data_IF_867367467548
#
_entry.id   IF_867367467548
#
_cell.length_a   1.000
_cell.length_b   1.000
_cell.length_c   1.000
_cell.angle_alpha   90.00
_cell.angle_beta   90.00
_cell.angle_gamma   90.00
#
_symmetry.space_group_name_H-M   'P 1'
#
loop_
_entity.id
_entity.type
_entity.pdbx_description
1 polymer ?
#
# COMPACT_ATOMS: atom_id res chain seq x y z
N UNK A 1 7.14 7.00 2.05
CA UNK A 1 6.74 8.23 2.60
C UNK A 1 6.56 8.72 3.74
N UNK A 2 6.21 7.69 4.82
CA UNK A 2 6.13 7.84 6.04
C UNK A 2 7.74 7.27 7.05
N UNK A 3 8.44 6.54 6.30
CA UNK A 3 9.52 6.23 7.13
C UNK A 3 10.46 7.29 7.54
N UNK A 4 10.89 7.67 6.59
CA UNK A 4 11.68 9.18 6.08
C UNK A 4 11.32 10.49 6.99
N UNK A 5 10.10 10.39 6.98
CA UNK A 5 8.99 11.48 8.04
C UNK A 5 9.39 11.27 8.89
N UNK A 6 9.96 10.14 9.82
CA UNK A 6 10.28 9.83 11.12
C UNK A 6 11.64 9.72 11.49
N UNK A 7 12.83 9.50 10.62
CA UNK A 7 14.16 9.81 10.55
C UNK A 7 14.36 11.16 10.62
N UNK A 8 13.95 11.68 9.79
CA UNK A 8 13.56 13.50 10.15
C UNK A 8 12.52 14.15 10.82
N UNK A 9 11.45 13.70 11.65
CA UNK A 9 10.32 14.13 12.15
C UNK A 9 10.92 15.05 13.06
N UNK A 10 12.11 15.13 13.99
CA UNK A 10 12.67 15.24 15.02
C UNK A 10 13.88 16.56 14.86
N UNK A 11 13.13 17.66 14.06
CA UNK A 11 14.24 18.50 14.81
C UNK A 11 14.67 19.12 15.86
N UNK A 12 15.33 18.98 16.53
CA UNK A 12 15.31 19.55 18.07
C UNK A 12 14.28 20.57 18.23
N UNK A 13 13.30 20.62 18.59
CA UNK A 13 12.33 21.83 19.12
C UNK A 13 12.92 22.87 19.87
N UNK A 14 13.99 23.65 19.64
CA UNK A 14 14.58 25.17 20.00
C UNK A 14 13.30 26.13 20.35
N UNK A 15 13.13 25.73 21.89
CA UNK A 15 12.52 27.08 22.25
C UNK A 15 13.59 28.72 23.12
N UNK A 16 13.43 29.34 21.97
CA UNK A 16 14.21 30.57 22.57
C UNK A 16 13.57 31.47 22.97
N UNK A 17 13.23 31.68 25.01
CA UNK A 17 13.08 33.29 25.36
C UNK A 17 14.18 34.25 24.86
N UNK A 18 12.87 35.63 24.37
CA UNK A 18 13.65 36.46 24.41
C UNK A 18 13.26 37.26 25.28
N UNK A 19 14.22 37.82 26.36
CA UNK A 19 13.80 39.12 27.22
C UNK A 19 14.64 40.24 26.83
N UNK A 20 13.61 41.65 27.05
CA UNK A 20 14.10 42.34 26.94
C UNK A 20 14.00 43.34 28.23
N UNK A 21 15.72 43.73 28.16
CA UNK A 21 16.22 44.00 29.38
C UNK A 21 15.28 45.36 29.77
N UNK A 22 14.52 45.81 30.85
CA UNK A 22 13.78 46.92 30.95
C UNK A 22 12.86 47.05 31.26
N UNK A 23 11.78 45.92 30.32
CA UNK A 23 10.41 46.40 30.44
C UNK A 23 9.22 45.26 31.23
N UNK A 24 8.66 45.70 32.16
CA UNK A 24 7.34 45.12 32.87
C UNK A 24 6.09 44.76 32.14
N UNK A 25 6.62 44.24 31.00
CA UNK A 25 5.15 44.05 29.69
C UNK A 25 5.47 42.57 29.51
N UNK A 26 4.97 41.94 30.66
CA UNK A 26 5.05 40.12 30.05
C UNK A 26 3.72 39.53 29.38
N UNK A 27 4.35 39.38 27.91
CA UNK A 27 3.72 38.97 27.27
C UNK A 27 3.99 37.25 26.93
N UNK A 28 3.41 36.24 27.27
CA UNK A 28 3.72 35.00 27.19
C UNK A 28 4.27 34.80 26.60
N UNK A 29 3.00 34.96 25.14
CA UNK A 29 2.79 34.66 23.76
C UNK A 29 3.86 34.96 22.78
N UNK A 30 4.28 36.53 23.33
CA UNK A 30 5.34 37.14 22.69
C UNK A 30 6.73 36.49 22.85
N UNK A 31 7.06 36.37 24.21
CA UNK A 31 7.98 35.78 24.59
C UNK A 31 8.48 34.52 24.38
N UNK A 32 8.39 33.86 23.76
CA UNK A 32 8.76 32.09 23.40
C UNK A 32 8.36 32.29 21.23
N UNK A 33 9.68 32.02 21.07
CA UNK A 33 9.41 31.64 19.73
C UNK A 33 9.87 30.40 19.63
N UNK A 34 9.06 29.79 19.17
CA UNK A 34 9.32 27.81 18.85
C UNK A 34 9.72 27.99 16.99
N UNK A 35 11.22 27.43 17.61
CA UNK A 35 11.96 27.32 16.25
C UNK A 35 12.43 26.04 15.99
N UNK A 36 12.16 25.63 14.72
CA UNK A 36 13.20 24.12 14.57
C UNK A 36 14.51 24.21 14.45
N UNK A 37 15.09 23.44 14.91
CA UNK A 37 16.79 23.65 15.05
C UNK A 37 16.91 22.73 13.62
N UNK A 38 17.62 23.42 13.03
CA UNK A 38 18.30 22.45 11.74
C UNK A 38 19.77 22.19 11.86
N UNK A 39 20.60 21.32 11.96
CA UNK A 39 21.74 21.49 12.25
C UNK A 39 22.88 22.47 10.64
N UNK A 40 23.62 22.49 11.29
CA UNK A 40 25.04 23.29 10.41
C UNK A 40 24.91 22.62 9.08
N UNK A 41 25.40 21.31 9.40
CA UNK A 41 25.53 20.22 8.29
C UNK A 41 24.37 19.73 7.13
N UNK A 42 23.46 19.73 8.00
CA UNK A 42 21.44 19.75 7.01
C UNK A 42 21.09 20.88 6.62
N UNK A 43 21.78 21.98 7.05
CA UNK A 43 21.27 23.21 6.20
C UNK A 43 22.52 23.59 5.78
N UNK A 44 23.84 23.31 5.39
CA UNK A 44 24.39 23.13 4.17
C UNK A 44 24.01 22.09 3.01
N UNK A 45 23.31 21.16 3.11
CA UNK A 45 23.12 20.09 2.57
C UNK A 45 21.92 20.59 1.38
N UNK A 46 21.05 21.39 2.49
CA UNK A 46 19.96 21.98 1.53
C UNK A 46 19.97 23.36 0.80
N UNK A 47 21.14 24.35 1.15
CA UNK A 47 21.70 25.26 0.70
C UNK A 47 22.33 24.62 -0.82
N UNK A 48 23.06 23.72 -0.73
CA UNK A 48 23.63 23.21 -1.56
C UNK A 48 23.15 22.04 -2.56
N UNK A 49 21.36 22.25 -2.27
CA UNK A 49 20.26 21.45 -2.91
C UNK A 49 20.76 19.76 -2.82
N UNK A 50 21.23 19.04 -2.24
CA UNK A 50 21.61 17.91 -1.90
C UNK A 50 20.25 17.20 -1.98
N UNK A 51 20.77 16.12 -2.48
CA UNK A 51 19.40 15.24 -2.24
C UNK A 51 19.16 14.55 -1.06
N UNK A 52 18.61 14.78 0.19
CA UNK A 52 18.43 14.30 1.47
C UNK A 52 17.87 12.57 1.69
N UNK A 53 17.01 12.19 0.19
CA UNK A 53 17.06 10.89 0.50
C UNK A 53 16.24 10.58 -1.09
N UNK A 54 16.63 9.14 -1.13
CA UNK A 54 16.49 8.15 -2.05
C UNK A 54 15.61 7.45 -2.11
N UNK A 55 14.73 6.94 -2.96
CA UNK A 55 14.02 5.58 -3.07
C UNK A 55 14.35 4.52 -4.08
N UNK A 56 14.86 3.70 -3.53
CA UNK A 56 15.48 2.72 -4.13
C UNK A 56 14.35 1.64 -5.22
N UNK A 57 13.01 1.67 -4.43
CA UNK A 57 11.72 0.90 -5.12
C UNK A 57 10.98 1.51 -5.43
N UNK A 58 9.96 1.34 -6.28
CA UNK A 58 8.49 2.15 -6.30
C UNK A 58 7.49 0.82 -5.62
N UNK A 59 6.94 1.31 -4.49
CA UNK A 59 5.86 0.60 -3.55
C UNK A 59 4.32 0.26 -5.08
N UNK A 60 4.03 -0.71 -5.32
CA UNK A 60 2.64 -0.86 -6.01
C UNK A 60 1.54 -1.13 -4.83
N UNK A 61 0.82 -1.00 -4.35
CA UNK A 61 -0.58 -0.83 -3.52
C UNK A 61 -1.56 -1.98 -4.65
N UNK A 62 -1.70 -3.46 -4.02
CA UNK A 62 -2.50 -4.22 -4.32
C UNK A 62 -3.63 -4.54 -3.83
N UNK A 63 -4.63 -4.80 -4.45
CA UNK A 63 -6.18 -4.74 -3.50
C UNK A 63 -5.99 -5.80 -2.78
N UNK A 64 -6.87 -6.25 -1.92
CA UNK A 64 -7.20 -7.05 -1.24
C UNK A 64 -8.59 -6.68 -0.77
N UNK A 65 -9.95 -7.97 -1.26
CA UNK A 65 -11.35 -7.57 -0.80
C UNK A 65 -11.71 -9.07 -1.03
N UNK A 66 -12.80 -8.96 -0.63
CA UNK A 66 -13.78 -10.49 -1.02
C UNK A 66 -14.62 -10.02 -2.43
N UNK A 67 -15.26 -11.24 -3.34
CA UNK A 67 -16.11 -10.88 -4.06
C UNK A 67 -17.17 -9.81 -3.58
N UNK A 68 -17.19 -8.89 -4.47
CA UNK A 68 -18.11 -7.50 -4.46
C UNK A 68 -17.93 -6.81 -3.13
N UNK A 69 -17.15 -6.88 -2.16
CA UNK A 69 -16.62 -6.26 -1.40
C UNK A 69 -15.48 -5.24 -1.95
N UNK A 70 -15.16 -4.73 -2.81
CA UNK A 70 -14.18 -4.00 -3.21
C UNK A 70 -14.33 -2.74 -2.66
N UNK A 71 -13.24 -1.68 -2.15
CA UNK A 71 -13.32 -0.64 -1.28
C UNK A 71 -13.51 0.56 -2.20
N UNK A 72 -14.34 1.48 -2.21
CA UNK A 72 -15.38 2.19 -3.12
C UNK A 72 -15.08 3.64 -2.55
N UNK A 73 -14.35 4.78 -2.89
CA UNK A 73 -14.54 5.85 -2.56
C UNK A 73 -15.46 6.98 -3.43
N UNK A 74 -15.48 7.33 -2.36
CA UNK A 74 -16.70 8.62 -2.46
C UNK A 74 -16.62 9.84 -2.15
N UNK A 75 -17.41 10.96 -3.12
CA UNK A 75 -17.47 12.68 -2.12
C UNK A 75 -18.98 12.11 -1.52
N UNK A 76 -19.26 13.17 -0.70
CA UNK A 76 -20.63 12.90 0.09
C UNK A 76 -21.52 13.63 -1.39
N UNK A 77 -22.88 12.81 -1.20
CA UNK A 77 -23.92 13.48 -2.02
C UNK A 77 -23.58 12.47 -3.67
N UNK A 78 -22.83 11.92 -3.88
CA UNK A 78 -22.48 11.19 -5.27
C UNK A 78 -21.88 9.83 -4.75
N UNK A 79 -22.81 8.61 -3.66
CA UNK A 79 -22.70 7.48 -3.77
C UNK A 79 -22.82 6.44 -4.96
N UNK A 80 -24.40 6.75 -5.52
CA UNK A 80 -25.14 6.14 -6.54
C UNK A 80 -23.77 6.38 -7.98
N UNK A 81 -23.42 7.53 -8.07
CA UNK A 81 -22.59 7.54 -9.04
C UNK A 81 -21.28 6.89 -8.76
N UNK A 82 -20.92 6.63 -7.60
CA UNK A 82 -19.75 6.23 -7.49
C UNK A 82 -19.35 4.44 -7.48
N UNK A 83 -20.84 4.23 -7.26
CA UNK A 83 -20.86 3.36 -7.03
C UNK A 83 -21.14 2.30 -9.11
N UNK A 84 -21.93 3.18 -9.77
CA UNK A 84 -21.93 2.48 -11.12
C UNK A 84 -20.36 2.47 -11.49
N UNK A 85 -19.71 3.77 -10.89
CA UNK A 85 -18.49 3.83 -11.60
C UNK A 85 -17.32 2.14 -11.07
N UNK A 86 -17.67 2.12 -10.34
CA UNK A 86 -16.79 1.05 -9.04
C UNK A 86 -17.76 -0.24 -9.98
N UNK A 87 -18.78 -0.39 -10.48
CA UNK A 87 -19.26 -1.70 -10.98
C UNK A 87 -18.57 -2.06 -12.49
N UNK A 88 -17.78 -0.63 -13.17
CA UNK A 88 -17.25 -0.83 -14.58
C UNK A 88 -15.58 -1.03 -13.91
N UNK A 89 -14.92 -0.69 -13.11
CA UNK A 89 -13.65 -0.39 -12.59
C UNK A 89 -13.08 -2.12 -12.22
N UNK A 90 -12.08 -2.60 -12.95
CA UNK A 90 -11.70 -3.66 -12.39
C UNK A 90 -10.67 -3.00 -11.26
N UNK A 91 -9.97 -4.15 -10.06
CA UNK A 91 -9.31 -3.84 -9.10
C UNK A 91 -7.83 -4.63 -9.71
N UNK A 92 -6.91 -4.02 -8.95
CA UNK A 92 -5.56 -4.91 -9.29
C UNK A 92 -5.57 -6.23 -8.75
N UNK A 93 -6.75 -6.69 -8.02
CA UNK A 93 -7.13 -8.46 -7.77
C UNK A 93 -7.44 -9.24 -9.14
N UNK A 94 -8.83 -8.16 -9.60
CA UNK A 94 -9.65 -8.75 -10.62
C UNK A 94 -9.03 -8.80 -12.13
N UNK A 95 -8.25 -7.42 -12.10
CA UNK A 95 -7.49 -7.66 -13.20
C UNK A 95 -6.21 -8.64 -13.54
N UNK A 96 -5.96 -9.06 -12.13
CA UNK A 96 -4.79 -10.00 -12.28
C UNK A 96 -5.44 -11.21 -12.45
N UNK A 97 -6.38 -11.80 -12.06
CA UNK A 97 -7.20 -12.99 -12.59
C UNK A 97 -7.26 -12.96 -14.08
N UNK A 98 -8.01 -11.75 -14.84
CA UNK A 98 -8.03 -11.65 -16.19
C UNK A 98 -6.88 -12.14 -16.63
N UNK A 99 -5.70 -11.05 -16.10
CA UNK A 99 -4.30 -11.62 -16.76
C UNK A 99 -3.83 -13.14 -16.58
N UNK A 100 -4.25 -13.79 -15.82
CA UNK A 100 -3.94 -14.98 -15.45
C UNK A 100 -4.43 -16.02 -16.59
N UNK A 101 -6.07 -15.50 -16.68
CA UNK A 101 -6.71 -16.27 -17.91
C UNK A 101 -6.17 -15.78 -19.36
N UNK A 102 -5.90 -14.50 -19.81
CA UNK A 102 -5.31 -14.49 -20.84
C UNK A 102 -3.51 -14.78 -21.70
N UNK A 103 -2.59 -14.53 -20.29
CA UNK A 103 -1.30 -14.53 -20.55
C UNK A 103 -0.54 -15.61 -19.75
N UNK A 104 -0.41 -16.55 -20.34
CA UNK A 104 0.35 -18.04 -19.52
C UNK A 104 1.03 -17.73 -18.92
N UNK A 105 2.18 -16.96 -19.07
CA UNK A 105 3.35 -15.90 -18.78
C UNK A 105 3.13 -15.64 -17.07
N UNK A 106 1.93 -14.89 -16.82
CA UNK A 106 1.59 -14.51 -15.44
C UNK A 106 1.31 -15.50 -14.92
N UNK A 107 1.04 -17.11 -15.07
CA UNK A 107 0.12 -18.18 -14.41
C UNK A 107 1.28 -18.38 -13.35
N UNK A 108 2.39 -18.26 -13.24
CA UNK A 108 4.03 -18.98 -12.44
C UNK A 108 4.42 -17.54 -11.48
N UNK A 109 3.33 -16.54 -11.52
CA UNK A 109 4.13 -15.30 -10.84
C UNK A 109 2.85 -14.88 -9.64
N UNK A 110 3.30 -14.82 -8.78
CA UNK A 110 2.23 -14.48 -7.34
C UNK A 110 2.14 -12.89 -7.34
N UNK A 111 0.69 -13.06 -6.84
CA UNK A 111 0.45 -11.98 -6.88
C UNK A 111 1.13 -10.74 -6.29
N UNK A 112 1.89 -10.85 -4.93
CA UNK A 112 3.19 -9.63 -4.90
C UNK A 112 3.77 -9.04 -5.76
N UNK A 113 3.86 -10.03 -6.49
CA UNK A 113 5.26 -10.54 -7.58
C UNK A 113 5.01 -9.54 -9.09
N UNK A 114 3.14 -9.73 -9.71
CA UNK A 114 3.04 -8.85 -10.76
C UNK A 114 3.70 -7.59 -11.23
N UNK A 115 3.64 -6.68 -9.67
CA UNK A 115 4.40 -5.18 -10.00
C UNK A 115 5.35 -5.74 -10.87
N UNK A 116 6.49 -6.35 -10.43
CA UNK A 116 7.96 -6.56 -10.83
C UNK A 116 7.86 -6.48 -12.51
N UNK A 117 6.96 -7.25 -12.78
CA UNK A 117 6.82 -7.77 -14.64
C UNK A 117 5.74 -7.09 -15.24
N UNK A 118 5.13 -6.63 -14.83
CA UNK A 118 3.82 -6.19 -15.51
C UNK A 118 3.71 -4.54 -14.48
N UNK A 119 2.82 -3.66 -15.11
CA UNK A 119 2.27 -2.41 -14.82
C UNK A 119 0.74 -2.51 -14.84
N UNK A 120 -0.05 -1.78 -13.91
CA UNK A 120 -1.66 -1.73 -13.59
C UNK A 120 -1.57 -0.39 -14.68
N UNK A 121 -2.51 -0.62 -15.67
CA UNK A 121 -3.05 0.70 -16.38
C UNK A 121 -4.17 1.33 -15.76
N UNK A 122 -4.27 2.54 -15.13
CA UNK A 122 -5.78 2.96 -13.98
C UNK A 122 -6.42 3.61 -15.51
N UNK A 123 -6.03 3.78 -16.48
CA UNK A 123 -7.44 4.20 -17.57
C UNK A 123 -8.26 2.86 -18.13
N UNK A 124 -7.41 1.96 -18.17
CA UNK A 124 -8.06 0.29 -18.77
C UNK A 124 -8.45 -0.57 -17.83
N UNK A 125 -7.80 -0.12 -16.95
CA UNK A 125 -7.88 -0.81 -15.17
C UNK A 125 -7.15 -2.14 -15.54
N UNK A 126 -6.50 -2.55 -16.59
CA UNK A 126 -5.55 -3.89 -17.01
C UNK A 126 -4.32 -3.85 -16.31
N UNK A 127 -3.91 -5.13 -16.38
CA UNK A 127 -2.65 -5.27 -16.06
C UNK A 127 -1.38 -4.95 -17.56
N UNK A 128 -0.74 -4.51 -18.11
CA UNK A 128 0.18 -4.65 -19.39
C UNK A 128 2.08 -4.90 -19.19
N UNK A 129 2.01 -5.86 -19.59
CA UNK A 129 3.39 -6.22 -19.63
C UNK A 129 4.88 -5.08 -19.57
N UNK A 130 5.38 -5.08 -18.52
CA UNK A 130 6.58 -3.95 -18.32
C UNK A 130 7.68 -3.99 -19.26
N UNK A 131 7.87 -2.81 -19.61
CA UNK A 131 8.94 -2.62 -20.58
C UNK A 131 10.91 -2.38 -19.68
N UNK A 132 10.80 -1.78 -18.50
CA UNK A 132 11.67 -1.60 -17.80
C UNK A 132 11.83 -0.99 -16.26
N UNK A 133 12.85 -1.24 -15.59
CA UNK A 133 12.59 -0.85 -14.08
C UNK A 133 12.09 -1.93 -12.85
N UNK A 134 11.91 -3.29 -13.90
CA UNK A 134 10.89 -4.07 -12.44
C UNK A 134 11.70 -4.80 -11.31
N UNK A 135 13.02 -4.90 -11.55
CA UNK A 135 14.00 -4.86 -9.95
C UNK A 135 13.94 -3.73 -8.81
N UNK A 136 13.28 -2.94 -9.11
CA UNK A 136 13.11 -1.88 -8.69
C UNK A 136 11.27 -1.27 -8.32
N UNK A 137 10.66 -2.83 -8.03
CA UNK A 137 9.05 -2.40 -7.82
C UNK A 137 8.69 -3.34 -6.66
N UNK A 138 8.14 -2.95 -5.74
CA UNK A 138 7.22 -4.20 -4.75
C UNK A 138 6.07 -4.15 -4.99
N UNK A 139 5.46 -5.05 -4.75
CA UNK A 139 3.53 -5.43 -4.79
C UNK A 139 3.69 -5.51 -3.35
N UNK A 140 2.82 -4.48 -2.59
CA UNK A 140 2.66 -4.60 -1.11
C UNK A 140 1.10 -4.70 -1.13
N UNK A 141 0.58 -6.00 -0.49
CA UNK A 141 -0.79 -6.25 -0.34
C UNK A 141 -0.93 -5.15 1.47
N UNK A 142 -2.24 -4.75 1.42
CA UNK A 142 -2.52 -4.14 2.42
C UNK A 142 -2.36 -5.04 3.76
N UNK A 143 -2.33 -4.56 5.47
CA UNK A 143 -2.42 -5.55 6.20
C UNK A 143 -3.88 -5.78 6.71
N UNK A 144 -4.07 -6.73 6.45
CA UNK A 144 -5.58 -6.94 6.81
C UNK A 144 -5.37 -7.35 8.61
N UNK A 145 -6.55 -7.14 9.53
CA UNK A 145 -7.21 -7.49 10.48
C UNK A 145 -7.29 -9.29 10.66
N UNK A 146 -6.70 -9.54 11.91
CA UNK A 146 -7.12 -11.25 11.80
C UNK A 146 -8.45 -11.36 11.93
N UNK A 147 -9.71 -9.70 13.19
CA UNK A 147 -10.93 -9.66 12.96
C UNK A 147 -11.66 -9.71 11.37
N UNK A 148 -11.32 -9.29 10.20
CA UNK A 148 -11.82 -9.69 9.07
C UNK A 148 -11.06 -11.08 8.51
N UNK A 149 -11.71 -12.09 9.05
CA UNK A 149 -11.14 -13.52 9.25
C UNK A 149 -11.06 -13.83 7.94
N UNK A 150 -11.94 -13.72 6.68
CA UNK A 150 -12.16 -14.51 5.53
C UNK A 150 -11.10 -13.58 4.90
N UNK A 151 -11.09 -12.35 5.05
CA UNK A 151 -9.97 -11.52 3.85
C UNK A 151 -8.53 -11.55 4.60
N UNK A 152 -8.26 -11.69 6.12
CA UNK A 152 -6.66 -11.81 6.08
C UNK A 152 -6.12 -13.11 5.60
N UNK A 153 -7.41 -14.53 5.50
CA UNK A 153 -7.16 -16.00 4.81
C UNK A 153 -6.93 -15.76 3.59
N UNK A 154 -7.83 -14.78 2.69
CA UNK A 154 -7.49 -14.30 0.94
C UNK A 154 -6.03 -13.68 1.03
N UNK A 155 -5.77 -12.88 2.07
CA UNK A 155 -4.72 -12.47 2.06
C UNK A 155 -3.40 -13.30 1.64
N UNK A 156 -3.85 -14.49 2.54
CA UNK A 156 -2.51 -15.38 3.30
C UNK A 156 -2.27 -16.33 1.88
N UNK A 157 -3.45 -16.39 1.23
CA UNK A 157 -3.35 -17.52 -0.34
C UNK A 157 -2.91 -16.69 -1.24
N UNK A 158 -3.24 -15.14 -1.68
CA UNK A 158 -2.83 -14.35 -2.07
C UNK A 158 -0.98 -13.84 -2.35
N UNK A 159 -0.68 -14.03 -1.28
CA UNK A 159 1.05 -14.22 -0.52
C UNK A 159 1.30 -15.92 -1.73
N UNK A 160 0.59 -17.20 -1.07
CA UNK A 160 1.40 -18.29 -2.32
C UNK A 160 1.24 -19.03 -3.02
N UNK A 161 -0.25 -18.21 -3.33
CA UNK A 161 -0.59 -19.31 -4.75
C UNK A 161 -0.58 -18.35 -5.93
N UNK A 162 0.08 -18.78 -6.80
CA UNK A 162 0.17 -18.07 -8.45
C UNK A 162 -0.60 -18.92 -9.48
N UNK A 163 -1.36 -17.78 -10.27
CA UNK A 163 -2.12 -18.56 -11.29
C UNK A 163 -3.26 -18.74 -10.88
N UNK A 164 -4.13 -18.38 -10.16
CA UNK A 164 -5.66 -18.39 -9.96
C UNK A 164 -6.49 -17.34 -11.16
N UNK A 165 -7.31 -17.60 -11.51
CA UNK A 165 -8.42 -16.91 -12.75
C UNK A 165 -9.32 -16.17 -11.83
N UNK A 166 -9.81 -16.67 -10.74
CA UNK A 166 -10.87 -16.38 -10.01
C UNK A 166 -11.09 -16.40 -8.53
N UNK A 167 -11.71 -16.10 -8.06
CA UNK A 167 -11.53 -16.36 -6.36
C UNK A 167 -12.20 -17.84 -6.22
N UNK A 168 -12.99 -18.33 -7.00
CA UNK A 168 -13.08 -20.09 -6.98
C UNK A 168 -11.66 -20.58 -6.79
N UNK A 169 -10.88 -20.44 -7.92
CA UNK A 169 -9.89 -21.21 -8.21
C UNK A 169 -8.78 -20.67 -6.87
N UNK A 170 -8.86 -19.44 -6.28
CA UNK A 170 -8.17 -19.12 -4.55
C UNK A 170 -8.81 -20.18 -3.35
N UNK A 171 -10.07 -20.53 -3.90
CA UNK A 171 -10.86 -21.90 -2.99
C UNK A 171 -10.67 -23.06 -3.10
N UNK A 172 -10.03 -23.27 -4.50
CA UNK A 172 -9.57 -24.14 -5.02
C UNK A 172 -8.49 -25.17 -4.19
N UNK A 173 -8.13 -26.11 -3.86
CA UNK A 173 -7.25 -26.52 -3.16
C UNK A 173 -7.08 -28.62 -3.41
N UNK A 174 -5.94 -28.37 -3.95
CA UNK A 174 -5.61 -29.93 -4.85
C UNK A 174 -7.13 -30.72 -5.50
N UNK A 175 -7.45 -30.01 -6.41
CA UNK A 175 -9.48 -29.87 -7.15
C UNK A 175 -10.19 -30.09 -6.29
N UNK A 176 -10.29 -29.78 -5.16
CA UNK A 176 -11.29 -29.63 -4.55
C UNK A 176 -11.64 -28.30 -4.03
N UNK A 177 -12.79 -27.71 -4.18
CA UNK A 177 -13.49 -26.10 -3.94
C UNK A 177 -13.58 -26.35 -2.47
N UNK A 178 -12.77 -25.09 -1.25
CA UNK A 178 -13.30 -24.54 -0.31
C UNK A 178 -14.65 -24.14 -0.19
N UNK A 179 -15.03 -23.81 0.85
CA UNK A 179 -16.57 -22.77 1.39
C UNK A 179 -16.00 -21.67 1.48
N UNK A 180 -14.85 -21.96 2.41
CA UNK A 180 -14.21 -20.24 2.97
C UNK A 180 -13.34 -20.13 2.73
N UNK A 181 -12.33 -18.90 2.62
CA UNK A 181 -10.70 -19.26 2.18
C UNK A 181 -10.07 -19.39 3.53
N UNK A 182 -10.87 -19.32 5.08
CA UNK A 182 -9.84 -20.17 5.73
C UNK A 182 -9.60 -21.60 6.05
N UNK A 183 -10.55 -22.47 5.64
CA UNK A 183 -10.52 -23.64 5.20
C UNK A 183 -9.70 -24.41 4.15
N UNK A 184 -9.75 -23.36 3.23
CA UNK A 184 -8.72 -23.25 1.63
C UNK A 184 -7.06 -22.82 2.52
N UNK A 185 -7.13 -22.27 3.71
CA UNK A 185 -5.44 -22.08 4.11
C UNK A 185 -5.48 -23.28 4.96
N UNK A 186 -6.25 -24.05 5.43
CA UNK A 186 -5.84 -25.41 6.16
C UNK A 186 -5.57 -26.58 5.37
N UNK A 187 -6.14 -26.43 4.02
CA UNK A 187 -5.95 -27.61 3.34
C UNK A 187 -4.82 -27.36 2.37
N UNK A 188 -4.78 -26.16 2.01
CA UNK A 188 -3.41 -25.79 1.44
C UNK A 188 -1.85 -25.79 2.47
N UNK A 189 -2.34 -25.67 4.22
CA UNK A 189 -1.34 -26.27 5.29
C UNK A 189 -0.55 -25.31 5.59
N UNK A 190 -1.51 -24.60 5.29
CA UNK A 190 -0.75 -23.08 5.79
C UNK A 190 -1.46 -22.54 7.49
N UNK A 191 -2.05 -23.10 7.98
CA UNK A 191 -2.32 -23.48 9.47
C UNK A 191 -2.16 -24.42 10.08
N UNK A 192 -1.19 -24.44 10.92
CA UNK A 192 -0.79 -25.34 11.65
C UNK A 192 -2.00 -26.44 11.81
N UNK A 193 -2.44 -27.47 12.57
CA UNK A 193 -3.25 -28.03 13.40
C UNK A 193 -2.67 -27.81 14.98
N UNK A 194 -3.84 -27.35 15.94
CA UNK A 194 -2.82 -27.39 17.20
C UNK A 194 -4.16 -28.63 17.95
#
# INVERSE_FOLDING_TARGET
>A
KYLYKYVYKGHDAASVKIQKEGALDHDEILSFVEGRYVSAPEAMWHLNEFNLSHKSHTVVRLAVHLPQQQPIVYQDGQEAQAIERAALRKTTLTSWFELNKNDPSAHNISYSDIPQYYVFDKSTTNWKKRQRGGQNVIGRLPVVSILDTERYYLRMLLLRKSGPISFDDILTVNGLRCITFQQACQEYGLLRGD
#
